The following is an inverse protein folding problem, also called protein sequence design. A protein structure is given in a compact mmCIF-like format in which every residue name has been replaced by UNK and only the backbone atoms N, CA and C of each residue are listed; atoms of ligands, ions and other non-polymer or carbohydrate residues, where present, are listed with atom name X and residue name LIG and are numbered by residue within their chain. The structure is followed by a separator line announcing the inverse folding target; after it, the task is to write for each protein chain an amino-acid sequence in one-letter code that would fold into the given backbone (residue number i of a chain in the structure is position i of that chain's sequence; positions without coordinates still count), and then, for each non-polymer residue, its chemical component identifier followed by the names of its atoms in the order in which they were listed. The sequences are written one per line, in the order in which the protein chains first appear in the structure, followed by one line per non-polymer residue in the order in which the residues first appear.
data_IF_048693194165
#
_entry.id   IF_048693194165
#
_cell.length_a   1.000
_cell.length_b   1.000
_cell.length_c   1.000
_cell.angle_alpha   90.00
_cell.angle_beta   90.00
_cell.angle_gamma   90.00
#
_symmetry.space_group_name_H-M   'P 1'
#
loop_
_entity.id
_entity.type
_entity.pdbx_description
1 polymer ?
#
# COMPACT_ATOMS: atom_id res chain seq x y z
N UNK A 1 -6.36 -14.24 12.08
CA UNK A 1 -6.04 -14.44 10.96
C UNK A 1 -5.07 -14.08 10.75
N UNK A 2 -4.41 -14.29 10.14
CA UNK A 2 -2.81 -14.75 9.55
C UNK A 2 -2.85 -13.70 8.34
N UNK A 3 -2.11 -12.46 8.52
CA UNK A 3 -1.25 -11.77 7.35
C UNK A 3 -0.31 -12.20 6.37
N UNK A 4 -0.81 -12.46 5.05
CA UNK A 4 0.38 -12.73 4.44
C UNK A 4 0.91 -11.42 3.30
N UNK A 5 1.59 -10.83 3.97
CA UNK A 5 2.22 -9.18 3.19
C UNK A 5 3.63 -9.73 2.13
N UNK A 6 2.95 -9.93 0.86
CA UNK A 6 4.05 -10.35 -0.12
C UNK A 6 5.15 -9.33 0.12
N UNK A 7 6.38 -9.98 0.21
CA UNK A 7 7.84 -9.36 0.24
C UNK A 7 8.22 -8.21 -1.21
N UNK A 8 8.51 -6.96 -1.24
CA UNK A 8 9.02 -6.00 -1.81
C UNK A 8 10.47 -6.31 -2.33
N UNK A 9 10.54 -5.06 -3.23
CA UNK A 9 12.41 -5.34 -3.54
C UNK A 9 12.81 -3.82 -3.34
N UNK A 10 13.68 -3.63 -2.02
CA UNK A 10 14.26 -2.94 -1.71
C UNK A 10 15.02 -2.98 -0.88
N UNK A 11 15.99 -2.16 -0.96
CA UNK A 11 17.73 -1.96 -0.23
C UNK A 11 18.24 -3.27 -0.42
N UNK A 12 18.34 -4.06 -1.83
CA UNK A 12 19.01 -5.02 -2.35
C UNK A 12 18.72 -6.32 -2.10
N UNK A 13 17.51 -6.13 -1.01
CA UNK A 13 16.75 -7.60 -1.35
C UNK A 13 16.04 -7.59 -2.35
N UNK A 14 16.20 -9.14 -2.91
CA UNK A 14 15.08 -9.58 -4.26
C UNK A 14 13.71 -9.80 -4.22
N UNK A 15 13.12 -9.03 -4.93
CA UNK A 15 11.54 -9.11 -5.38
C UNK A 15 10.90 -10.67 -5.20
N UNK A 16 9.63 -10.84 -5.10
CA UNK A 16 9.31 -12.12 -4.99
C UNK A 16 9.53 -12.66 -6.48
N UNK A 17 10.08 -13.57 -6.96
CA UNK A 17 9.74 -14.92 -7.57
C UNK A 17 8.48 -15.38 -8.38
N UNK A 18 8.87 -15.99 -9.70
CA UNK A 18 7.60 -16.20 -9.77
C UNK A 18 6.83 -17.36 -9.68
N UNK A 19 7.56 -18.47 -9.34
CA UNK A 19 7.68 -19.38 -8.29
C UNK A 19 6.95 -19.09 -6.89
N UNK A 20 7.36 -18.22 -6.04
CA UNK A 20 6.99 -17.92 -4.93
C UNK A 20 5.76 -16.86 -4.77
N UNK A 21 5.43 -16.57 -6.04
CA UNK A 21 4.38 -15.73 -5.94
C UNK A 21 2.96 -16.94 -6.45
N UNK A 22 3.54 -18.17 -7.40
CA UNK A 22 2.49 -19.18 -7.19
C UNK A 22 1.82 -19.82 -6.08
N UNK A 23 3.24 -20.24 -5.34
CA UNK A 23 3.22 -20.44 -4.09
C UNK A 23 2.45 -20.18 -3.04
N UNK A 24 2.30 -18.62 -2.76
CA UNK A 24 1.74 -17.80 -1.77
C UNK A 24 0.02 -17.69 -2.74
N UNK A 25 -0.31 -18.06 -4.21
CA UNK A 25 -1.46 -18.13 -4.26
C UNK A 25 -1.87 -19.37 -3.65
N UNK A 26 -1.28 -20.43 -4.36
CA UNK A 26 -1.79 -22.16 -3.78
C UNK A 26 -1.99 -22.01 -2.35
N UNK A 27 -1.20 -21.38 -1.10
CA UNK A 27 -1.21 -21.22 -0.08
C UNK A 27 -2.32 -20.68 0.49
N UNK A 28 -2.76 -19.47 0.18
CA UNK A 28 -3.79 -18.82 0.67
C UNK A 28 -5.62 -19.29 0.11
N UNK A 29 -5.46 -20.02 -1.02
CA UNK A 29 -6.56 -20.54 -1.55
C UNK A 29 -7.25 -21.59 -0.55
N UNK A 30 -8.52 -20.93 -0.97
CA UNK A 30 -9.57 -21.90 0.03
C UNK A 30 -9.45 -21.92 1.37
N UNK A 31 -8.28 -21.12 2.09
CA UNK A 31 -8.25 -20.51 3.61
C UNK A 31 -8.61 -19.38 4.07
N UNK A 32 -10.06 -19.22 4.33
CA UNK A 32 -10.47 -18.24 5.43
C UNK A 32 -9.76 -17.61 6.86
N UNK A 33 -8.99 -17.96 6.94
CA UNK A 33 -8.76 -17.25 7.79
C UNK A 33 -7.23 -16.55 7.87
N UNK A 34 -6.74 -16.61 7.00
CA UNK A 34 -5.39 -15.72 5.65
C UNK A 34 -6.11 -14.73 4.80
N UNK A 35 -5.52 -13.74 5.36
CA UNK A 35 -5.74 -12.80 4.76
C UNK A 35 -3.93 -12.34 3.73
N UNK A 36 -4.72 -11.48 2.27
CA UNK A 36 -3.79 -11.55 1.16
C UNK A 36 -4.36 -10.60 0.56
N UNK A 37 -3.85 -9.53 0.33
CA UNK A 37 -4.52 -8.66 -0.93
C UNK A 37 -3.91 -8.79 -1.93
N UNK A 38 -4.58 -9.52 -2.36
CA UNK A 38 -4.66 -10.26 -4.17
C UNK A 38 -3.90 -9.40 -4.90
N UNK A 39 -4.18 -7.62 -4.57
CA UNK A 39 -3.89 -6.95 -6.11
C UNK A 39 -2.26 -6.71 -5.75
N UNK A 40 -1.47 -6.95 -4.86
CA UNK A 40 -0.56 -6.86 -4.65
C UNK A 40 0.20 -7.89 -5.03
N UNK A 41 0.26 -9.06 -5.68
CA UNK A 41 0.24 -10.47 -6.46
C UNK A 41 0.37 -10.14 -7.54
N UNK A 42 -1.16 -9.42 -8.07
CA UNK A 42 -1.11 -9.20 -9.60
C UNK A 42 -0.52 -7.77 -9.86
N UNK A 43 -0.09 -7.00 -9.14
CA UNK A 43 0.74 -5.97 -9.62
C UNK A 43 2.26 -6.62 -9.99
N UNK A 44 2.68 -6.94 -9.25
CA UNK A 44 4.14 -7.97 -9.21
C UNK A 44 4.05 -8.72 -10.94
N UNK A 45 3.05 -9.52 -11.05
CA UNK A 45 2.61 -10.46 -12.16
C UNK A 45 2.44 -9.57 -13.52
N UNK A 46 2.16 -8.27 -13.37
CA UNK A 46 2.25 -7.11 -14.44
C UNK A 46 3.60 -5.91 -14.49
N UNK A 47 4.80 -7.01 -13.88
CA UNK A 47 5.84 -6.03 -14.11
C UNK A 47 5.63 -4.78 -12.68
N UNK A 48 5.21 -4.35 -12.00
CA UNK A 48 4.82 -3.46 -11.29
C UNK A 48 4.31 -2.14 -11.51
N UNK A 49 4.75 -0.84 -10.95
CA UNK A 49 4.03 0.40 -11.22
C UNK A 49 4.67 0.78 -12.93
N UNK A 50 3.84 1.45 -13.74
CA UNK A 50 4.45 2.05 -14.76
C UNK A 50 4.15 3.43 -15.13
N UNK A 51 5.48 3.93 -15.52
CA UNK A 51 5.06 5.16 -15.23
C UNK A 51 4.78 6.07 -16.09
N UNK A 52 4.12 5.41 -17.29
CA UNK A 52 3.09 6.08 -18.49
C UNK A 52 1.48 5.93 -17.82
N UNK A 53 1.85 4.46 -17.25
CA UNK A 53 -0.02 4.70 -16.61
C UNK A 53 0.00 4.38 -15.01
N UNK A 54 0.42 5.90 -14.08
CA UNK A 54 1.36 5.58 -12.81
C UNK A 54 -0.10 5.24 -12.13
N UNK A 55 0.32 4.21 -11.25
CA UNK A 55 -1.15 3.42 -10.38
C UNK A 55 -1.20 4.00 -8.84
N UNK A 56 0.39 4.59 -8.52
CA UNK A 56 0.93 4.58 -6.93
C UNK A 56 0.17 6.33 -6.86
N UNK A 57 -0.19 6.47 -5.60
CA UNK A 57 -1.04 7.28 -4.69
C UNK A 57 -0.52 8.10 -3.80
N UNK A 58 1.13 7.42 -3.39
CA UNK A 58 1.68 7.84 -2.66
C UNK A 58 1.94 9.25 -2.29
N UNK A 59 1.67 10.43 -2.67
CA UNK A 59 1.56 11.50 -2.25
C UNK A 59 -0.52 12.78 -2.11
N UNK A 60 -0.92 11.68 -2.74
CA UNK A 60 -2.40 11.88 -3.12
C UNK A 60 -3.09 11.56 -2.30
N UNK A 61 -2.71 10.14 -1.49
CA UNK A 61 -3.03 9.70 -0.19
C UNK A 61 -2.29 9.24 0.95
N UNK A 62 -1.09 9.55 0.81
CA UNK A 62 -0.36 9.52 2.32
C UNK A 62 0.11 10.83 2.25
N UNK A 63 0.58 10.90 3.81
CA UNK A 63 2.01 11.71 4.35
C UNK A 63 2.56 10.86 5.12
N UNK A 64 3.54 11.37 4.51
CA UNK A 64 5.03 10.56 5.42
C UNK A 64 5.35 11.44 6.39
N UNK A 65 5.25 11.34 7.61
CA UNK A 65 6.04 12.42 8.26
C UNK A 65 7.51 11.60 9.04
N UNK A 66 8.54 12.32 9.22
CA UNK A 66 9.93 12.25 9.70
C UNK A 66 9.48 11.98 11.23
N UNK A 67 10.86 11.54 12.28
CA UNK A 67 11.13 11.82 13.69
C UNK A 67 11.62 13.51 13.48
N UNK A 68 11.86 14.38 12.95
CA UNK A 68 12.64 15.43 12.59
C UNK A 68 11.42 16.73 12.40
N UNK A 69 10.44 16.09 12.55
CA UNK A 69 8.88 16.76 12.09
C UNK A 69 9.08 17.73 10.66
N UNK A 70 9.55 16.48 9.55
CA UNK A 70 9.29 16.93 7.89
C UNK A 70 8.20 16.09 7.21
N UNK A 71 7.79 16.51 6.48
CA UNK A 71 6.94 15.55 5.63
C UNK A 71 7.90 15.09 4.24
N UNK A 72 8.05 14.12 4.17
CA UNK A 72 8.98 13.08 2.78
C UNK A 72 8.77 13.14 1.85
N UNK A 73 8.90 13.51 0.75
CA UNK A 73 8.02 13.19 -0.58
C UNK A 73 9.40 12.48 -1.69
N UNK A 74 8.48 11.77 -2.51
CA UNK A 74 6.92 11.34 -3.19
C UNK A 74 6.83 10.49 -1.89
N UNK A 75 7.91 9.90 -1.16
CA UNK A 75 7.86 8.67 -0.76
C UNK A 75 8.65 8.18 0.32
N UNK A 76 8.54 7.86 1.45
CA UNK A 76 9.63 7.21 2.44
C UNK A 76 10.92 6.35 1.77
N UNK A 77 9.97 5.74 0.88
CA UNK A 77 11.15 4.50 0.05
C UNK A 77 11.89 4.86 -0.80
N UNK A 78 11.70 6.61 -1.42
CA UNK A 78 12.36 7.12 -2.60
C UNK A 78 12.18 8.38 -1.94
N UNK A 79 13.44 8.90 -0.75
CA UNK A 79 13.03 10.43 -0.01
C UNK A 79 13.77 11.47 -0.93
N UNK A 80 12.92 12.22 -2.11
CA UNK A 80 13.55 12.97 -2.81
C UNK A 80 13.76 14.25 -2.60
N UNK A 81 12.77 14.30 -1.56
CA UNK A 81 12.81 15.58 -0.78
C UNK A 81 11.85 15.88 0.15
N UNK A 82 12.08 16.87 1.02
CA UNK A 82 11.32 17.12 2.68
C UNK A 82 10.73 18.67 2.44
N UNK A 83 9.53 18.42 3.57
CA UNK A 83 9.21 19.72 4.22
C UNK A 83 9.32 19.90 5.44
N UNK A 84 9.74 21.11 6.22
CA UNK A 84 9.54 21.01 7.45
C UNK A 84 7.97 21.53 7.82
N UNK A 85 7.41 20.79 8.72
CA UNK A 85 6.46 21.24 9.41
C UNK A 85 6.06 22.27 10.28
N UNK A 86 6.14 23.42 9.61
CA UNK A 86 6.11 24.68 10.22
C UNK A 86 4.95 25.73 10.48
N UNK A 87 3.54 24.98 9.71
CA UNK A 87 2.11 25.51 9.85
C UNK A 87 1.06 24.28 9.63
N UNK A 88 -0.23 24.69 9.31
CA UNK A 88 -0.89 23.83 9.40
C UNK A 88 -0.56 23.10 8.06
N UNK A 89 -0.75 21.34 8.18
CA UNK A 89 -0.73 20.36 7.31
C UNK A 89 -1.24 20.84 5.85
N UNK A 90 -2.68 20.69 6.37
CA UNK A 90 -3.69 21.68 5.30
C UNK A 90 -3.35 22.45 4.16
N UNK A 91 -2.37 23.38 4.94
CA UNK A 91 -1.78 24.60 4.15
C UNK A 91 -0.14 24.01 3.01
N UNK A 92 0.66 23.41 3.65
CA UNK A 92 1.73 22.60 3.37
C UNK A 92 0.93 21.66 2.04
N UNK A 93 -0.36 21.15 2.16
CA UNK A 93 -0.62 20.44 1.04
C UNK A 93 -1.11 20.81 -0.35
N UNK A 94 -1.81 22.38 -0.21
CA UNK A 94 -1.51 23.54 -0.94
C UNK A 94 -0.50 23.74 -1.65
N UNK A 95 1.05 23.51 -1.04
CA UNK A 95 1.93 24.49 -1.78
C UNK A 95 2.27 24.25 -3.42
N UNK A 96 2.51 24.72 -4.38
CA UNK A 96 3.46 24.29 -5.55
C UNK A 96 4.15 22.92 -5.08
N UNK A 97 5.32 22.60 -4.16
CA UNK A 97 5.82 21.50 -3.99
C UNK A 97 4.95 20.26 -4.09
N UNK A 98 4.07 20.11 -3.21
CA UNK A 98 3.35 19.06 -2.92
C UNK A 98 2.46 18.55 -4.17
N UNK A 99 2.09 20.07 -5.15
CA UNK A 99 1.33 19.82 -6.14
C UNK A 99 2.05 19.38 -7.15
N UNK A 100 3.12 19.80 -7.36
CA UNK A 100 4.62 19.10 -7.98
C UNK A 100 4.42 17.54 -8.05
N UNK A 101 5.08 17.09 -6.81
CA UNK A 101 4.79 15.78 -6.41
C UNK A 101 3.82 14.75 -6.50
N UNK A 102 2.56 15.44 -6.39
CA UNK A 102 1.31 14.88 -6.65
C UNK A 102 0.86 14.70 -8.10
N UNK A 103 1.16 15.70 -8.98
CA UNK A 103 1.48 14.99 -10.30
C UNK A 103 2.49 14.30 -10.90
N UNK A 104 3.65 14.31 -10.32
CA UNK A 104 4.95 13.19 -10.63
C UNK A 104 4.36 11.78 -10.14
N UNK A 105 3.39 11.41 -9.10
CA UNK A 105 3.54 10.68 -7.95
C UNK A 105 3.45 9.16 -9.21
N UNK A 106 4.04 8.20 -8.68
CA UNK A 106 4.11 6.78 -9.31
C UNK A 106 4.77 7.25 -10.68
N UNK A 107 5.21 8.52 -11.41
CA UNK A 107 5.88 9.16 -12.84
C UNK A 107 7.76 9.08 -12.74
N UNK A 108 8.20 9.14 -11.33
CA UNK A 108 9.43 9.35 -11.40
C UNK A 108 10.25 7.98 -12.04
N UNK A 109 11.65 8.26 -12.32
CA UNK A 109 12.26 6.94 -12.92
C UNK A 109 12.41 5.80 -11.84
N UNK A 110 12.21 5.76 -10.48
CA UNK A 110 12.32 4.44 -9.52
C UNK A 110 10.93 4.21 -9.56
N UNK A 111 9.87 4.93 -9.57
CA UNK A 111 8.69 4.41 -9.88
C UNK A 111 8.19 3.17 -10.67
N UNK A 112 8.79 3.36 -11.89
CA UNK A 112 9.38 1.96 -12.88
C UNK A 112 9.58 0.73 -12.55
N UNK A 113 8.14 -0.28 -12.32
CA UNK A 113 8.58 -1.76 -11.74
C UNK A 113 8.51 -1.90 -10.32
N UNK A 114 7.97 -0.11 -9.22
CA UNK A 114 8.24 -0.52 -7.70
C UNK A 114 7.02 -1.30 -7.54
N UNK A 115 6.83 -1.85 -6.23
CA UNK A 115 5.87 -2.74 -6.01
C UNK A 115 5.95 -2.78 -4.27
N UNK A 116 6.07 -1.53 -3.79
CA UNK A 116 5.92 -1.31 -2.31
C UNK A 116 4.37 -0.98 -1.85
N UNK A 117 4.01 -2.26 -1.15
CA UNK A 117 2.63 -2.43 -0.70
C UNK A 117 2.33 -1.25 0.07
N UNK A 118 3.37 -0.56 0.86
CA UNK A 118 2.77 0.60 1.68
C UNK A 118 1.81 1.77 1.12
N UNK A 119 2.35 1.95 -0.31
CA UNK A 119 2.02 2.97 -1.22
C UNK A 119 0.72 2.36 -2.13
N UNK A 120 0.72 1.16 -2.18
CA UNK A 120 0.03 0.48 -2.98
C UNK A 120 -1.28 -0.10 -2.66
N UNK A 121 -1.50 -0.25 -1.14
CA UNK A 121 -2.86 -0.14 -0.42
C UNK A 121 -3.61 0.77 -0.44
N UNK A 122 -3.32 2.03 -0.06
CA UNK A 122 -3.48 3.27 -0.23
C UNK A 122 -4.45 3.39 -1.99
N UNK A 123 -3.75 2.92 -2.60
CA UNK A 123 -3.49 3.39 -3.80
C UNK A 123 -4.55 2.49 -4.83
N UNK A 124 -4.64 1.37 -3.90
CA UNK A 124 -5.89 0.51 -4.26
C UNK A 124 -7.44 0.54 -3.71
N UNK A 125 -7.35 1.52 -2.43
CA UNK A 125 -8.54 1.72 -1.48
C UNK A 125 -9.50 2.08 -1.97
N UNK A 126 -9.88 2.92 -3.26
CA UNK A 126 -10.87 2.97 -4.04
C UNK A 126 -11.09 2.31 -5.32
N UNK A 127 -12.09 1.46 -6.01
CA UNK A 127 -12.48 0.94 -6.89
C UNK A 127 -12.51 1.84 -8.54
N UNK A 128 -11.00 2.63 -8.41
CA UNK A 128 -11.08 3.72 -9.69
C UNK A 128 -9.99 2.78 -10.69
N UNK A 129 -9.70 1.80 -10.20
CA UNK A 129 -8.40 0.87 -11.54
C UNK A 129 -9.15 -0.51 -10.88
N UNK A 130 -8.78 -1.44 -12.25
CA UNK A 130 -8.69 -3.01 -11.43
C UNK A 130 -8.04 -3.07 -10.43
N UNK A 131 -7.37 -3.00 -9.86
CA UNK A 131 -6.64 -3.57 -8.65
C UNK A 131 -7.56 -3.30 -7.33
N UNK A 132 -7.57 -1.91 -7.32
CA UNK A 132 -9.15 -1.40 -6.23
C UNK A 132 -10.01 -2.64 -5.92
N UNK A 133 -10.57 -3.17 -7.52
CA UNK A 133 -12.07 -3.92 -7.67
C UNK A 133 -11.09 -5.28 -7.00
N UNK A 134 -9.75 -5.85 -7.36
CA UNK A 134 -9.41 -6.71 -6.68
C UNK A 134 -9.18 -7.43 -6.02
N UNK A 135 -8.20 -6.17 -4.78
CA UNK A 135 -8.58 -6.06 -3.31
C UNK A 135 -9.55 -5.81 -2.59
N UNK A 136 -10.48 -6.12 -3.37
CA UNK A 136 -12.00 -5.77 -2.47
C UNK A 136 -12.63 -6.93 -1.85
N UNK A 137 -12.37 -8.23 -2.23
CA UNK A 137 -12.03 -9.39 -1.46
C UNK A 137 -11.85 -9.67 0.02
N UNK A 138 -10.04 -9.21 -0.18
CA UNK A 138 -9.53 -8.99 0.95
C UNK A 138 -9.96 -8.42 1.90
N UNK A 139 -10.09 -7.02 1.65
CA UNK A 139 -10.82 -5.74 2.32
C UNK A 139 -12.24 -6.12 3.02
N UNK A 140 -12.93 -6.72 2.59
CA UNK A 140 -13.98 -7.38 2.79
C UNK A 140 -13.91 -8.10 4.18
N UNK A 141 -12.96 -9.64 3.62
CA UNK A 141 -12.63 -10.10 4.72
C UNK A 141 -11.81 -9.99 5.98
N UNK A 142 -10.77 -8.99 5.54
CA UNK A 142 -10.55 -8.62 6.80
C UNK A 142 -11.03 -7.81 7.77
N UNK A 143 -12.41 -6.46 7.51
CA UNK A 143 -13.08 -5.88 7.69
C UNK A 143 -13.93 -7.10 8.55
N UNK A 144 -14.28 -7.71 8.35
CA UNK A 144 -15.35 -9.14 9.15
C UNK A 144 -14.64 -9.42 10.26
N UNK A 145 -13.33 -10.19 9.96
CA UNK A 145 -12.65 -10.56 10.99
C UNK A 145 -12.03 -9.51 11.94
N UNK A 146 -11.47 -7.73 11.64
CA UNK A 146 -11.17 -6.73 12.64
C UNK A 146 -12.43 -6.57 13.38
N UNK A 147 -13.96 -6.21 12.48
CA UNK A 147 -15.04 -5.44 13.28
C UNK A 147 -15.71 -6.10 14.11
N UNK A 148 -16.06 -7.12 13.24
CA UNK A 148 -17.14 -8.63 13.97
C UNK A 148 -16.41 -9.50 14.62
N UNK A 149 -15.49 -10.27 14.10
CA UNK A 149 -14.74 -11.60 14.72
C UNK A 149 -14.13 -10.85 15.65
N UNK A 150 -13.27 -10.41 15.88
CA UNK A 150 -12.41 -9.43 17.18
C UNK A 150 -13.43 -9.16 18.19
N UNK A 151 -14.36 -8.03 17.56
CA UNK A 151 -15.34 -7.58 18.63
C UNK A 151 -16.07 -8.75 19.46
N UNK A 152 -16.78 -9.52 18.99
CA UNK A 152 -17.87 -10.92 19.25
C UNK A 152 -16.44 -11.29 20.26
N UNK A 153 -15.21 -12.05 20.19
CA UNK A 153 -14.33 -12.52 20.87
C UNK A 153 -14.00 -12.08 21.84
N UNK A 154 -13.76 -10.68 22.19
CA UNK A 154 -12.78 -9.50 22.61
C UNK A 154 -14.49 -9.68 23.97
N UNK A 155 -15.81 -9.34 23.51
CA UNK A 155 -17.10 -9.63 24.21
C UNK A 155 -16.89 -10.54 25.50
N UNK A 156 -16.81 -11.65 24.32
CA UNK A 156 -16.67 -13.09 25.30
C UNK A 156 -15.57 -13.61 26.43
N UNK A 157 -14.49 -13.01 25.89
CA UNK A 157 -13.42 -13.26 26.95
C UNK A 157 -13.17 -12.03 27.99
N UNK A 158 -14.50 -11.36 28.11
CA UNK A 158 -14.48 -10.47 29.15
C UNK A 158 -15.70 -10.68 30.26
N UNK A 159 -16.25 -12.03 29.82
CA UNK A 159 -17.70 -12.61 30.31
C UNK A 159 -16.87 -14.00 31.27
N UNK A 160 -15.82 -14.47 30.78
CA UNK A 160 -14.92 -15.92 31.54
C UNK A 160 -14.12 -15.02 32.03
#
# INVERSE_FOLDING_TARGET
MLIVNPVFSYFGNPGLTGQAINFIEEYVEGKHDIYLNDAYLRLRKNGGNNIKKPLCKAVSRVIVISPNNEIILPCYHFANDKIKINRPIKEIRRSEKVSYFKKMEGRFDFCQGCTVNCYFEPSFAFPTNMYGIVSLSSKIKYGYHKLIKQKLFSKVSSLL
#
